data_IF_483719840764
#
_entry.id   IF_483719840764
#
_cell.length_a   1.000
_cell.length_b   1.000
_cell.length_c   1.000
_cell.angle_alpha   90.00
_cell.angle_beta   90.00
_cell.angle_gamma   90.00
#
_symmetry.space_group_name_H-M   'P 1'
#
loop_
_entity.id
_entity.type
_entity.pdbx_description
1 polymer ?
#
# COMPACT_ATOMS: atom_id res chain seq x y z
N UNK A 1 -65.20 -16.53 14.72
CA UNK A 1 -64.89 -15.23 14.06
C UNK A 1 -63.96 -14.93 14.63
N UNK A 2 -62.93 -14.68 13.85
CA UNK A 2 -62.09 -13.90 13.95
C UNK A 2 -61.86 -12.47 13.02
N UNK A 3 -62.05 -11.80 13.31
CA UNK A 3 -62.06 -10.07 12.39
C UNK A 3 -60.89 -10.11 12.15
N UNK A 4 -60.33 -9.83 11.01
CA UNK A 4 -59.20 -9.12 9.97
C UNK A 4 -59.40 -7.95 10.41
N UNK A 5 -58.53 -6.80 10.70
CA UNK A 5 -59.30 -5.92 10.42
C UNK A 5 -58.03 -4.94 9.45
N UNK A 6 -58.36 -4.48 8.36
CA UNK A 6 -57.78 -4.08 7.34
C UNK A 6 -56.33 -2.88 7.46
N UNK A 7 -55.28 -3.32 7.25
CA UNK A 7 -54.44 -2.36 7.58
C UNK A 7 -54.44 -1.02 6.91
N UNK A 8 -54.08 0.38 8.22
CA UNK A 8 -54.51 1.38 7.67
C UNK A 8 -53.46 2.07 6.48
N UNK A 9 -53.79 2.79 5.52
CA UNK A 9 -53.30 3.58 4.51
C UNK A 9 -51.30 3.81 5.00
N UNK A 10 -51.22 4.49 6.20
CA UNK A 10 -50.17 4.92 6.49
C UNK A 10 -48.99 3.75 6.98
N UNK A 11 -50.17 2.48 7.22
CA UNK A 11 -48.77 0.98 7.46
C UNK A 11 -48.55 0.52 6.31
N UNK A 12 -49.17 0.76 4.96
CA UNK A 12 -49.12 0.16 3.82
C UNK A 12 -47.56 0.83 3.22
N UNK A 13 -48.61 2.62 3.10
CA UNK A 13 -47.02 3.48 2.30
C UNK A 13 -45.56 3.02 3.28
N UNK A 14 -45.65 2.97 4.89
CA UNK A 14 -44.04 2.41 5.49
C UNK A 14 -43.62 1.09 5.02
N UNK A 15 -44.70 0.09 4.20
CA UNK A 15 -44.31 -0.95 4.67
C UNK A 15 -43.75 -0.56 3.07
N UNK A 16 -44.04 -0.17 1.97
CA UNK A 16 -43.80 0.64 0.46
C UNK A 16 -42.56 1.05 0.38
N UNK A 17 -41.97 1.78 1.41
CA UNK A 17 -40.90 2.95 1.87
C UNK A 17 -39.97 1.62 1.75
N UNK A 18 -40.62 1.03 3.40
CA UNK A 18 -39.21 -0.25 3.55
C UNK A 18 -38.62 -1.06 2.71
N UNK A 19 -39.40 -0.88 2.03
CA UNK A 19 -39.31 -2.76 0.48
C UNK A 19 -38.55 -1.60 -0.36
N UNK A 20 -38.88 -0.39 -0.53
CA UNK A 20 -37.91 0.36 -1.31
C UNK A 20 -36.70 0.67 -0.92
N UNK A 21 -36.68 1.05 -0.01
CA UNK A 21 -35.38 0.86 0.80
C UNK A 21 -34.46 -0.55 0.40
N UNK A 22 -35.14 -1.70 0.94
CA UNK A 22 -34.75 -2.60 0.80
C UNK A 22 -34.14 -3.20 -0.70
N UNK A 23 -35.01 -2.66 -1.80
CA UNK A 23 -34.34 -2.93 -3.27
C UNK A 23 -33.29 -1.88 -3.16
N UNK A 24 -33.08 -0.78 -2.41
CA UNK A 24 -31.58 0.10 -3.20
C UNK A 24 -30.69 -0.30 -2.33
N UNK A 25 -30.42 -1.32 -1.40
CA UNK A 25 -29.15 -1.90 -0.99
C UNK A 25 -28.10 -2.11 -2.83
N UNK A 26 -27.20 -1.56 -2.56
CA UNK A 26 -26.27 -2.13 -4.18
C UNK A 26 -26.23 -3.46 -3.83
N UNK A 27 -26.18 -4.52 -4.28
CA UNK A 27 -25.87 -5.36 -4.48
C UNK A 27 -24.62 -5.65 -4.34
N UNK A 28 -23.80 -4.76 -3.24
CA UNK A 28 -22.37 -5.14 -2.42
C UNK A 28 -22.69 -6.61 -1.70
N UNK A 29 -23.08 -7.73 -2.55
CA UNK A 29 -22.49 -9.02 -1.70
C UNK A 29 -21.59 -8.71 -0.90
N UNK A 30 -21.24 -8.38 0.45
CA UNK A 30 -20.16 -8.46 0.82
C UNK A 30 -19.14 -9.87 0.58
N UNK A 31 -18.02 -9.27 0.06
CA UNK A 31 -17.48 -10.44 -0.13
C UNK A 31 -16.88 -11.33 1.31
N UNK A 32 -17.34 -12.41 1.89
CA UNK A 32 -16.97 -13.00 3.25
C UNK A 32 -15.64 -12.65 3.04
N UNK A 33 -15.08 -12.08 4.48
CA UNK A 33 -13.71 -12.01 4.99
C UNK A 33 -12.66 -13.31 3.73
N UNK A 34 -12.79 -14.39 3.91
CA UNK A 34 -12.02 -14.97 3.52
C UNK A 34 -12.45 -15.66 2.00
N UNK A 35 -13.30 -14.91 1.10
CA UNK A 35 -13.31 -14.98 -0.22
C UNK A 35 -12.00 -14.47 -0.62
N UNK A 36 -10.82 -13.69 -1.15
CA UNK A 36 -10.12 -13.39 -1.86
C UNK A 36 -8.70 -14.66 -1.71
N UNK A 37 -8.66 -14.82 -0.39
CA UNK A 37 -8.07 -15.93 0.46
C UNK A 37 -8.19 -17.25 -0.49
N UNK A 38 -9.30 -17.74 -0.51
CA UNK A 38 -10.06 -19.02 -1.29
C UNK A 38 -10.16 -19.24 -2.60
N UNK A 39 -9.93 -17.80 -3.29
CA UNK A 39 -9.70 -17.73 -5.10
C UNK A 39 -8.32 -17.54 -5.37
N UNK A 40 -7.40 -17.23 -4.75
CA UNK A 40 -6.22 -16.65 -4.57
C UNK A 40 -5.24 -17.60 -4.26
N UNK A 41 -5.92 -18.60 -3.30
CA UNK A 41 -4.37 -19.61 -2.52
C UNK A 41 -3.54 -18.53 -2.25
N UNK A 42 -4.10 -17.95 -1.64
CA UNK A 42 -2.81 -16.58 -0.72
C UNK A 42 -3.49 -15.45 -0.53
N UNK A 43 -3.26 -14.74 1.42
CA UNK A 43 -4.27 -14.04 1.71
C UNK A 43 -3.87 -12.44 0.76
N UNK A 44 -4.50 -12.05 0.09
CA UNK A 44 -3.76 -10.50 -0.43
C UNK A 44 -3.41 -9.53 0.03
N UNK A 45 -4.05 -9.31 1.50
CA UNK A 45 -3.11 -8.74 2.76
C UNK A 45 -1.65 -9.19 3.15
N UNK A 46 -1.23 -10.54 3.10
CA UNK A 46 -0.24 -10.65 2.87
C UNK A 46 0.67 -10.37 2.08
N UNK A 47 0.53 -10.47 0.70
CA UNK A 47 1.28 -10.57 -0.34
C UNK A 47 1.60 -8.34 0.00
N UNK A 48 0.32 -7.76 -0.29
CA UNK A 48 0.25 -6.21 0.39
C UNK A 48 1.17 -6.06 0.85
N UNK A 49 1.29 -6.35 2.52
CA UNK A 49 2.09 -6.56 3.21
C UNK A 49 3.69 -6.71 2.76
N UNK A 50 3.96 -7.58 2.53
CA UNK A 50 5.29 -7.96 1.89
C UNK A 50 5.82 -6.63 0.85
N UNK A 51 5.37 -6.48 -0.34
CA UNK A 51 5.16 -5.24 -0.99
C UNK A 51 5.61 -4.03 -0.17
N UNK A 52 4.38 -3.78 0.73
CA UNK A 52 4.89 -2.55 1.64
C UNK A 52 5.93 -2.17 2.64
N UNK A 53 6.42 -3.60 2.70
CA UNK A 53 7.61 -3.99 3.51
C UNK A 53 9.17 -3.66 3.03
N UNK A 54 9.03 -4.13 1.73
CA UNK A 54 9.91 -3.36 0.78
C UNK A 54 10.47 -2.30 0.10
N UNK A 55 8.91 -1.51 -0.09
CA UNK A 55 9.07 -0.04 -0.17
C UNK A 55 9.69 0.86 1.25
N UNK A 56 9.15 0.14 2.31
CA UNK A 56 9.46 1.29 3.31
C UNK A 56 11.08 0.76 3.67
N UNK A 57 11.71 -0.26 3.28
CA UNK A 57 12.77 -0.55 3.22
C UNK A 57 14.23 0.34 2.19
N UNK A 58 13.06 0.50 0.97
CA UNK A 58 13.75 1.54 0.04
C UNK A 58 13.65 2.61 0.37
N UNK A 59 12.19 2.91 0.62
CA UNK A 59 12.05 4.66 1.31
C UNK A 59 13.59 4.92 2.31
N UNK A 60 13.43 3.91 3.60
CA UNK A 60 15.10 3.97 4.20
C UNK A 60 15.90 3.84 3.81
N UNK A 61 16.41 3.23 2.74
CA UNK A 61 17.84 3.40 2.03
C UNK A 61 18.31 4.80 1.40
N UNK A 62 17.07 5.60 0.97
CA UNK A 62 17.00 6.67 0.01
C UNK A 62 17.46 7.64 1.33
N UNK A 63 16.81 7.55 2.19
CA UNK A 63 16.62 8.55 3.34
C UNK A 63 18.61 8.56 4.26
N UNK A 64 18.97 7.80 4.20
CA UNK A 64 20.41 7.02 4.91
C UNK A 64 21.45 7.62 3.77
N UNK A 65 20.96 7.42 2.45
CA UNK A 65 21.64 7.67 1.13
C UNK A 65 22.19 9.23 1.84
N UNK A 66 20.61 9.93 1.71
CA UNK A 66 20.38 11.78 1.86
C UNK A 66 21.75 12.31 2.99
N UNK A 67 21.77 11.26 3.98
CA UNK A 67 21.87 11.86 5.00
C UNK A 67 23.90 11.66 5.11
N UNK A 68 23.87 10.24 4.38
CA UNK A 68 25.36 9.91 4.53
C UNK A 68 26.08 10.92 3.24
N UNK A 69 25.32 11.35 2.53
CA UNK A 69 25.93 12.39 1.48
C UNK A 69 25.88 13.65 1.57
N UNK A 70 25.21 14.26 2.92
CA UNK A 70 25.00 15.61 3.12
C UNK A 70 26.13 16.01 4.26
N UNK A 71 26.37 14.83 5.04
CA UNK A 71 27.03 14.93 6.42
C UNK A 71 29.10 15.13 5.56
N UNK A 72 29.13 14.89 4.45
CA UNK A 72 30.61 15.21 4.21
C UNK A 72 30.55 16.23 2.93
N UNK A 73 29.76 16.90 2.41
CA UNK A 73 29.53 17.72 1.47
C UNK A 73 29.41 19.42 2.13
N UNK A 74 29.48 19.81 3.25
CA UNK A 74 28.96 20.62 3.67
C UNK A 74 30.25 21.97 3.70
N UNK A 75 31.64 21.34 3.36
CA UNK A 75 32.51 22.42 3.05
C UNK A 75 33.95 22.03 1.44
N UNK A 76 33.15 21.56 0.40
CA UNK A 76 33.72 21.15 -0.14
C UNK A 76 32.87 21.41 -1.51
N UNK A 77 33.61 22.40 -3.07
CA UNK A 77 33.34 22.67 -4.04
C UNK A 77 32.63 21.49 -4.97
N UNK A 78 33.15 20.01 -4.71
CA UNK A 78 32.94 19.05 -5.18
C UNK A 78 31.59 17.96 -4.34
N UNK A 79 30.49 17.92 -5.14
CA UNK A 79 29.94 16.91 -5.12
C UNK A 79 30.52 15.52 -4.82
N UNK A 80 30.68 14.86 -3.24
CA UNK A 80 31.20 13.65 -3.10
C UNK A 80 30.02 12.44 -2.88
N UNK A 81 29.86 11.55 -3.72
CA UNK A 81 29.14 10.52 -2.91
C UNK A 81 29.79 9.85 -2.29
N UNK A 82 29.01 9.46 -0.71
CA UNK A 82 29.48 9.00 -0.17
C UNK A 82 29.75 7.49 0.39
N UNK A 83 30.75 6.82 0.64
CA UNK A 83 31.24 5.53 0.51
C UNK A 83 29.68 4.54 0.89
N UNK A 84 28.81 4.64 1.90
CA UNK A 84 27.74 3.86 1.93
C UNK A 84 26.58 3.93 0.68
N UNK A 85 26.52 5.43 0.39
CA UNK A 85 25.89 5.57 -1.01
C UNK A 85 26.14 4.40 -2.30
N UNK A 86 27.31 4.96 -2.06
CA UNK A 86 28.08 4.07 -3.33
C UNK A 86 27.61 2.25 -3.51
N UNK A 87 27.74 1.83 -2.09
CA UNK A 87 27.68 0.43 -1.37
C UNK A 87 26.32 0.09 -1.40
N UNK A 88 25.17 1.04 -1.22
CA UNK A 88 24.14 0.58 -1.34
C UNK A 88 23.66 0.56 -2.91
N UNK A 89 23.89 1.37 -3.90
CA UNK A 89 23.60 1.68 -5.31
C UNK A 89 24.53 0.17 -5.91
N UNK A 90 25.30 -0.16 -5.43
CA UNK A 90 26.13 -1.65 -5.84
C UNK A 90 25.45 -2.57 -5.57
N UNK A 91 24.78 -2.77 -4.32
CA UNK A 91 23.77 -4.05 -4.07
C UNK A 91 23.03 -3.95 -4.61
N UNK A 92 22.12 -2.59 -4.71
CA UNK A 92 20.89 -2.64 -5.26
C UNK A 92 21.20 -3.49 -7.11
N UNK A 93 21.95 -2.66 -7.50
CA UNK A 93 22.87 -3.15 -9.18
C UNK A 93 22.79 -4.76 -8.85
N UNK A 94 23.33 -5.24 -8.16
CA UNK A 94 23.80 -6.60 -8.05
C UNK A 94 22.97 -7.03 -7.78
N UNK A 95 21.98 -6.92 -6.75
CA UNK A 95 20.63 -7.99 -6.65
C UNK A 95 19.57 -7.07 -5.78
N UNK A 96 19.02 -6.98 -7.33
CA UNK A 96 17.23 -6.02 -6.59
C UNK A 96 17.00 -6.46 -5.65
N UNK A 97 16.31 -5.31 -5.03
CA UNK A 97 14.97 -5.80 -3.80
C UNK A 97 14.05 -6.61 -4.19
N UNK A 98 14.13 -7.97 -4.10
CA UNK A 98 12.70 -8.76 -3.76
C UNK A 98 11.85 -9.09 -2.39
N UNK A 99 10.99 -9.60 -2.22
CA UNK A 99 10.15 -9.98 -1.29
C UNK A 99 9.80 -8.81 -0.37
N UNK A 100 10.02 -9.15 0.95
CA UNK A 100 9.94 -8.29 1.78
C UNK A 100 11.21 -7.41 2.14
N UNK A 101 12.08 -7.31 1.42
CA UNK A 101 13.34 -6.30 1.56
C UNK A 101 14.61 -6.73 2.66
N UNK A 102 14.33 -7.94 3.75
CA UNK A 102 15.12 -8.43 4.76
C UNK A 102 16.06 -8.71 3.96
N UNK A 103 16.16 -9.86 2.99
CA UNK A 103 17.30 -10.04 2.50
C UNK A 103 18.67 -8.96 2.21
N UNK A 104 18.16 -8.01 1.61
CA UNK A 104 19.09 -6.97 1.35
C UNK A 104 19.95 -6.22 2.57
N UNK A 105 18.85 -5.75 3.73
CA UNK A 105 19.70 -5.63 4.84
C UNK A 105 20.66 -6.72 5.85
N UNK A 106 20.26 -8.00 5.28
CA UNK A 106 21.36 -9.56 6.01
C UNK A 106 22.23 -9.53 5.17
N UNK A 107 22.45 -9.34 3.66
CA UNK A 107 23.60 -8.95 3.46
C UNK A 107 24.28 -7.90 3.21
N UNK A 108 23.41 -6.71 3.74
CA UNK A 108 24.79 -5.29 4.24
C UNK A 108 25.11 -5.94 5.56
N UNK A 109 24.25 -6.29 6.67
CA UNK A 109 25.11 -6.98 8.04
C UNK A 109 26.04 -7.95 8.24
N UNK A 110 25.94 -8.60 6.93
CA UNK A 110 27.10 -9.82 6.89
C UNK A 110 28.13 -8.88 5.90
N UNK A 111 28.44 -7.78 5.93
CA UNK A 111 29.46 -6.42 5.19
C UNK A 111 30.81 -7.11 6.05
N UNK A 112 32.01 -7.60 5.48
CA UNK A 112 33.29 -7.48 6.23
C UNK A 112 33.30 -5.90 6.59
N UNK A 113 32.58 -4.51 5.84
CA UNK A 113 32.70 -3.09 6.63
C UNK A 113 31.88 -2.82 7.28
N UNK A 114 32.60 -1.99 8.40
CA UNK A 114 32.09 -1.81 9.55
C UNK A 114 31.20 -0.45 9.75
N UNK A 115 31.56 0.03 8.53
CA UNK A 115 30.66 1.41 7.99
C UNK A 115 29.08 0.98 7.67
N UNK A 116 29.43 -0.27 6.97
CA UNK A 116 28.50 -1.05 6.34
C UNK A 116 27.29 -1.59 6.92
N UNK A 117 27.74 -2.36 7.88
CA UNK A 117 27.14 -3.05 9.33
C UNK A 117 26.32 -1.76 10.09
N UNK A 118 27.15 -0.85 10.56
CA UNK A 118 26.34 0.62 11.15
C UNK A 118 25.34 0.98 10.20
N UNK A 119 25.56 1.29 8.61
CA UNK A 119 24.59 1.64 8.08
C UNK A 119 23.03 0.86 8.32
N UNK A 120 23.19 -0.65 7.85
CA UNK A 120 22.35 -1.72 8.12
C UNK A 120 21.47 -1.85 9.52
N UNK A 121 21.83 -1.62 10.35
CA UNK A 121 21.62 -1.37 11.50
C UNK A 121 20.88 0.01 11.47
N UNK A 122 21.33 1.16 11.52
CA UNK A 122 20.15 1.80 10.91
C UNK A 122 19.07 2.22 9.77
N UNK A 123 19.24 1.22 8.76
CA UNK A 123 18.09 1.19 7.96
C UNK A 123 16.98 0.21 8.61
N UNK A 124 17.17 -0.61 9.62
CA UNK A 124 16.17 -1.15 10.41
C UNK A 124 15.49 -0.24 11.24
N UNK A 125 16.28 0.77 11.85
CA UNK A 125 15.95 2.23 12.59
C UNK A 125 14.59 2.71 11.97
N UNK A 126 15.40 3.27 11.02
CA UNK A 126 14.73 4.43 9.91
C UNK A 126 13.53 3.39 9.53
N UNK A 127 13.82 2.97 8.92
CA UNK A 127 12.09 2.52 8.00
C UNK A 127 11.52 1.75 9.14
N UNK A 128 11.78 1.49 10.51
CA UNK A 128 10.41 1.03 11.49
C UNK A 128 9.47 2.96 12.02
N UNK A 129 10.95 3.81 11.79
CA UNK A 129 10.63 5.29 12.55
C UNK A 129 9.46 5.44 10.92
N UNK A 130 10.19 5.56 9.92
CA UNK A 130 9.50 6.23 8.68
C UNK A 130 8.07 5.43 9.00
N UNK A 131 7.68 3.99 9.28
CA UNK A 131 6.59 3.58 8.99
C UNK A 131 5.49 3.48 10.43
N UNK A 132 5.57 3.89 11.13
CA UNK A 132 5.30 4.51 12.23
C UNK A 132 4.65 5.77 12.57
N UNK A 133 5.69 6.62 12.17
CA UNK A 133 5.54 8.04 12.78
C UNK A 133 5.14 8.88 11.46
N UNK A 134 5.85 8.39 9.95
CA UNK A 134 6.11 9.52 8.84
C UNK A 134 5.09 8.95 8.14
N UNK A 135 4.74 7.72 7.53
CA UNK A 135 4.16 7.31 6.34
C UNK A 135 2.62 7.19 6.65
N UNK A 136 2.14 8.17 5.76
CA UNK A 136 0.78 8.44 6.22
C UNK A 136 -0.26 6.82 5.60
N UNK A 137 -0.46 6.60 6.29
CA UNK A 137 -1.63 5.20 5.24
C UNK A 137 -2.44 5.45 5.52
N UNK A 138 -2.88 6.56 6.01
CA UNK A 138 -4.97 7.00 5.91
C UNK A 138 -4.38 7.30 4.62
N UNK A 139 -3.96 8.48 4.10
CA UNK A 139 -3.43 8.46 2.85
C UNK A 139 -3.38 7.81 1.55
N UNK A 140 -2.76 6.92 1.93
CA UNK A 140 -2.47 5.70 1.01
C UNK A 140 -3.85 5.17 0.83
N UNK A 141 -4.50 4.44 1.58
CA UNK A 141 -6.22 3.61 2.12
C UNK A 141 -7.27 4.90 1.02
N UNK A 142 -7.21 6.06 1.26
CA UNK A 142 -7.72 7.02 0.86
C UNK A 142 -7.52 7.04 -0.95
N UNK A 143 -6.18 7.49 -1.21
CA UNK A 143 -5.88 7.80 -2.62
C UNK A 143 -6.07 6.30 -3.80
N UNK A 144 -5.59 5.62 -2.94
CA UNK A 144 -5.77 4.30 -3.42
C UNK A 144 -7.45 3.91 -3.87
N UNK A 145 -8.33 3.74 -2.79
CA UNK A 145 -9.91 4.23 -3.16
C UNK A 145 -10.05 5.19 -4.01
N UNK A 146 -9.39 5.94 -4.15
CA UNK A 146 -9.58 7.04 -5.41
C UNK A 146 -9.47 7.20 -6.75
N UNK A 147 -8.47 6.25 -6.86
CA UNK A 147 -7.44 6.02 -7.93
C UNK A 147 -8.27 4.70 -8.79
N UNK A 148 -8.86 3.58 -7.90
CA UNK A 148 -9.69 2.73 -8.34
C UNK A 148 -11.04 3.36 -9.17
N UNK A 149 -11.48 3.96 -8.30
CA UNK A 149 -12.73 4.35 -8.38
C UNK A 149 -12.45 5.71 -10.31
N UNK A 150 -11.53 6.08 -10.34
CA UNK A 150 -11.04 6.98 -11.53
C UNK A 150 -10.48 6.20 -12.99
N UNK A 151 -9.37 5.17 -12.39
CA UNK A 151 -9.30 4.35 -13.60
C UNK A 151 -10.80 3.26 -14.45
N UNK A 152 -11.36 3.05 -13.03
CA UNK A 152 -13.47 2.61 -13.64
C UNK A 152 -13.68 3.13 -14.39
N UNK A 153 -14.16 4.62 -14.30
CA UNK A 153 -14.23 5.57 -15.12
C UNK A 153 -13.87 5.72 -16.27
N UNK A 154 -12.43 5.53 -16.50
CA UNK A 154 -11.86 5.61 -17.59
C UNK A 154 -11.65 4.76 -18.79
N UNK A 155 -11.90 3.42 -17.96
CA UNK A 155 -11.85 2.52 -18.62
C UNK A 155 -13.57 2.21 -19.37
N UNK A 156 -14.27 2.49 -18.59
CA UNK A 156 -15.73 2.44 -18.86
C UNK A 156 -15.78 2.88 -19.88
N UNK A 157 -15.34 4.51 -20.04
CA UNK A 157 -15.25 5.38 -21.10
C UNK A 157 -14.75 5.00 -23.01
N UNK A 158 -13.51 4.37 -22.25
CA UNK A 158 -13.03 3.70 -23.40
C UNK A 158 -13.83 2.66 -24.01
N UNK A 159 -14.53 2.18 -23.52
CA UNK A 159 -14.78 0.83 -23.71
C UNK A 159 -16.36 1.38 -24.86
N UNK A 160 -17.14 2.25 -23.86
CA UNK A 160 -18.10 2.69 -24.37
C UNK A 160 -18.04 3.17 -25.99
N UNK A 161 -16.74 4.09 -26.35
CA UNK A 161 -16.35 4.90 -26.71
C UNK A 161 -15.99 3.72 -28.25
N UNK A 162 -15.24 2.88 -28.22
CA UNK A 162 -15.18 1.54 -29.07
C UNK A 162 -16.08 0.39 -29.48
N UNK A 163 -17.21 0.61 -28.71
CA UNK A 163 -18.51 -0.07 -28.98
C UNK A 163 -19.33 0.93 -30.06
N UNK A 164 -19.03 2.15 -29.82
CA UNK A 164 -20.06 3.29 -30.64
C UNK A 164 -19.34 3.15 -32.43
N UNK A 165 -18.24 2.48 -32.30
CA UNK A 165 -17.13 3.07 -33.55
C UNK A 165 -17.76 1.29 -34.50
#
# INVERSE_FOLDING_TARGET
>A
MKTSAAPSRASCVARARARRARRARPHSRALSEDACARACGYDPEEKAREMLSRLLTLSATRVIMAQADGQGNECSEDVNISKITSVFLDELERRPMTGNGSAFVERLMASADGDTRLAAVRLIEVRRTYAEEDFDWEEVVEETVKLCEKQRLELLKDHATKSLD
#
